data_IF_840018299216
#
_entry.id   IF_840018299216
#
_cell.length_a   1.000
_cell.length_b   1.000
_cell.length_c   1.000
_cell.angle_alpha   90.00
_cell.angle_beta   90.00
_cell.angle_gamma   90.00
#
_symmetry.space_group_name_H-M   'P 1'
#
loop_
_entity.id
_entity.type
_entity.pdbx_description
1 polymer ?
#
# COMPACT_ATOMS: atom_id res chain seq x y z
N UNK A 1 -36.38 30.11 27.64
CA UNK A 1 -34.82 29.31 28.32
C UNK A 1 -34.22 28.45 28.01
N UNK A 2 -35.02 27.97 26.48
CA UNK A 2 -34.18 26.88 25.76
C UNK A 2 -33.15 26.91 24.84
N UNK A 3 -32.40 28.31 24.59
CA UNK A 3 -31.29 28.84 23.93
C UNK A 3 -29.86 28.24 24.74
N UNK A 4 -30.19 28.35 26.22
CA UNK A 4 -29.04 28.02 26.99
C UNK A 4 -28.94 27.11 27.30
N UNK A 5 -29.69 25.72 27.18
CA UNK A 5 -29.58 24.47 27.22
C UNK A 5 -29.21 24.15 25.67
N UNK A 6 -29.50 24.42 24.98
CA UNK A 6 -29.22 23.95 22.92
C UNK A 6 -27.53 24.49 23.15
N UNK A 7 -26.97 25.32 23.60
CA UNK A 7 -25.81 25.75 23.81
C UNK A 7 -25.04 25.11 24.71
N UNK A 8 -25.59 24.59 25.76
CA UNK A 8 -24.71 23.82 26.60
C UNK A 8 -24.38 22.77 26.01
N UNK A 9 -25.43 21.81 25.04
CA UNK A 9 -25.36 20.43 24.66
C UNK A 9 -24.26 20.71 23.75
N UNK A 10 -24.51 21.66 23.02
CA UNK A 10 -23.39 21.74 21.71
C UNK A 10 -21.80 22.24 21.90
N UNK A 11 -21.75 22.66 22.99
CA UNK A 11 -20.29 22.94 23.54
C UNK A 11 -19.99 21.56 24.22
N UNK A 12 -20.48 20.94 24.87
CA UNK A 12 -20.45 19.44 25.52
C UNK A 12 -19.84 18.68 23.71
N UNK A 13 -20.84 18.44 23.54
CA UNK A 13 -20.78 17.85 21.80
C UNK A 13 -19.02 18.27 21.45
N UNK A 14 -19.03 19.60 21.14
CA UNK A 14 -17.73 19.89 20.29
C UNK A 14 -16.75 19.38 21.52
N UNK A 15 -16.42 19.53 22.72
CA UNK A 15 -15.76 19.07 23.92
C UNK A 15 -15.05 17.63 24.09
N UNK A 16 -16.45 17.28 23.35
CA UNK A 16 -16.48 15.28 23.37
C UNK A 16 -15.44 15.22 21.62
N UNK A 17 -15.81 15.68 21.08
CA UNK A 17 -15.54 15.72 19.42
C UNK A 17 -13.85 15.88 19.84
N UNK A 18 -13.28 16.95 20.25
CA UNK A 18 -12.14 17.47 20.69
C UNK A 18 -11.21 16.34 21.38
N UNK A 19 -11.98 15.78 22.50
CA UNK A 19 -11.23 15.02 23.19
C UNK A 19 -10.84 13.82 22.43
N UNK A 20 -12.24 13.37 21.31
CA UNK A 20 -11.39 12.08 20.22
C UNK A 20 -10.68 12.54 19.47
N UNK A 21 -10.34 14.10 19.05
CA UNK A 21 -9.65 14.70 18.06
C UNK A 21 -8.10 13.92 18.59
N UNK A 22 -7.87 14.40 20.18
CA UNK A 22 -6.54 14.52 20.83
C UNK A 22 -6.16 12.79 21.12
N UNK A 23 -6.83 11.80 20.74
CA UNK A 23 -6.45 10.69 20.82
C UNK A 23 -6.08 10.04 19.15
N UNK A 24 -6.37 10.59 18.08
CA UNK A 24 -5.75 10.33 16.97
C UNK A 24 -4.17 10.10 16.52
N UNK A 25 -4.07 10.80 16.91
CA UNK A 25 -1.96 11.12 16.95
C UNK A 25 -1.68 9.78 17.31
N UNK A 26 -2.34 9.08 18.82
CA UNK A 26 -1.80 8.02 19.56
C UNK A 26 -2.25 6.66 18.73
N UNK A 27 -3.78 7.13 18.67
CA UNK A 27 -4.15 5.88 17.60
C UNK A 27 -3.09 5.46 16.50
N UNK A 28 -3.06 6.56 15.85
CA UNK A 28 -2.00 6.17 14.75
C UNK A 28 -0.82 5.84 14.76
N UNK A 29 -0.31 6.29 15.82
CA UNK A 29 1.28 6.03 16.33
C UNK A 29 1.31 4.56 16.65
N UNK A 30 0.00 4.06 17.36
CA UNK A 30 0.66 2.69 17.76
C UNK A 30 0.66 1.63 16.55
N UNK A 31 -0.98 1.97 15.67
CA UNK A 31 -1.20 1.54 14.59
C UNK A 31 -0.14 1.27 13.42
N UNK A 32 0.83 2.51 13.13
CA UNK A 32 1.94 2.46 12.17
C UNK A 32 3.06 1.67 12.80
N UNK A 33 3.26 1.57 13.79
CA UNK A 33 4.38 0.58 14.54
C UNK A 33 3.63 -0.98 14.48
N UNK A 34 2.38 -1.18 14.89
CA UNK A 34 2.11 -2.60 14.52
C UNK A 34 2.30 -2.79 12.84
N UNK A 35 1.93 -1.92 12.38
CA UNK A 35 1.73 -2.57 10.66
C UNK A 35 3.07 -2.68 10.30
N UNK A 36 3.98 -1.80 10.99
CA UNK A 36 5.73 -2.49 10.72
C UNK A 36 6.01 -3.57 10.57
N UNK A 37 5.54 -4.12 12.60
CA UNK A 37 5.84 -5.24 12.64
C UNK A 37 4.97 -6.32 11.81
N UNK A 38 3.74 -5.97 11.53
CA UNK A 38 2.95 -6.95 10.34
C UNK A 38 3.78 -7.67 9.44
N UNK A 39 4.15 -6.23 8.72
CA UNK A 39 4.56 -6.46 7.39
C UNK A 39 6.46 -7.67 7.37
N UNK A 40 7.05 -6.82 8.76
CA UNK A 40 8.25 -7.70 9.34
C UNK A 40 7.76 -9.03 9.07
N UNK A 41 6.71 -9.54 10.44
CA UNK A 41 6.45 -11.15 10.35
C UNK A 41 6.19 -11.67 9.51
N UNK A 42 5.63 -11.39 8.20
CA UNK A 42 4.56 -11.77 7.09
C UNK A 42 5.90 -12.08 6.20
N UNK A 43 6.97 -10.86 6.32
CA UNK A 43 7.77 -10.88 5.44
C UNK A 43 8.96 -12.29 5.86
N UNK A 44 9.05 -12.30 6.98
CA UNK A 44 9.54 -13.84 7.94
C UNK A 44 8.61 -15.12 7.80
N UNK A 45 8.10 -14.68 7.54
CA UNK A 45 6.89 -15.65 7.68
C UNK A 45 6.87 -16.56 5.69
N UNK A 46 6.98 -15.62 5.10
CA UNK A 46 7.23 -16.12 3.82
C UNK A 46 9.04 -16.75 3.28
N UNK A 47 9.97 -15.83 4.18
CA UNK A 47 11.47 -16.53 4.27
C UNK A 47 11.32 -18.22 4.33
N UNK A 48 10.70 -18.42 5.67
CA UNK A 48 10.55 -19.44 6.44
C UNK A 48 10.09 -20.61 5.88
N UNK A 49 8.70 -20.01 5.19
CA UNK A 49 8.08 -21.08 4.26
C UNK A 49 8.68 -21.76 2.75
N UNK A 50 9.94 -20.41 2.02
CA UNK A 50 10.25 -21.11 1.24
C UNK A 50 11.34 -21.78 1.80
N UNK A 51 12.43 -22.02 2.95
CA UNK A 51 13.27 -22.05 3.44
C UNK A 51 12.83 -23.87 3.68
N UNK A 52 11.54 -23.86 3.94
CA UNK A 52 10.79 -25.28 4.09
C UNK A 52 10.25 -26.33 2.70
N UNK A 53 10.53 -25.32 1.73
CA UNK A 53 10.17 -25.62 0.14
C UNK A 53 8.62 -25.65 0.32
N UNK A 54 8.21 -25.06 0.93
CA UNK A 54 6.60 -25.13 0.47
C UNK A 54 6.52 -23.57 -0.14
N UNK A 55 5.61 -23.65 -1.39
CA UNK A 55 4.75 -23.14 -2.24
C UNK A 55 3.65 -22.22 -1.45
N UNK A 56 4.04 -21.60 -0.12
CA UNK A 56 2.66 -20.84 0.05
C UNK A 56 3.21 -19.30 0.78
N UNK A 57 4.26 -19.09 -0.26
CA UNK A 57 4.78 -17.55 -0.19
C UNK A 57 3.41 -16.91 -0.26
N UNK A 58 2.57 -16.72 -1.40
CA UNK A 58 1.15 -16.50 -1.85
C UNK A 58 0.33 -15.68 -0.80
N UNK A 59 -0.20 -16.76 -0.03
CA UNK A 59 -0.91 -17.22 0.60
C UNK A 59 -0.25 -16.37 1.94
N UNK A 60 0.98 -15.99 2.19
CA UNK A 60 1.21 -15.08 3.15
C UNK A 60 1.05 -14.01 2.76
N UNK A 61 1.67 -13.21 2.05
CA UNK A 61 1.55 -12.12 1.16
C UNK A 61 0.03 -11.46 0.91
N UNK A 62 -0.71 -12.76 0.96
CA UNK A 62 -2.33 -12.33 0.97
C UNK A 62 -2.03 -11.71 2.50
N UNK A 63 -1.88 -12.10 3.78
CA UNK A 63 -2.43 -11.75 4.71
C UNK A 63 -2.05 -9.73 4.77
N UNK A 64 -1.07 -9.19 3.88
CA UNK A 64 -0.69 -8.12 4.09
C UNK A 64 -2.27 -7.22 3.41
N UNK A 65 -2.77 -7.52 2.50
CA UNK A 65 -3.88 -6.88 2.04
C UNK A 65 -5.14 -7.35 3.06
N UNK A 66 -5.13 -8.89 3.47
CA UNK A 66 -6.25 -8.76 4.46
C UNK A 66 -6.31 -8.21 6.25
N UNK A 67 -4.67 -7.77 6.34
CA UNK A 67 -4.71 -6.97 7.54
C UNK A 67 -5.24 -5.17 6.90
N UNK A 68 -4.61 -5.25 5.72
CA UNK A 68 -5.35 -3.12 5.05
C UNK A 68 -6.56 -3.35 5.24
N UNK A 69 -7.27 -4.28 4.73
CA UNK A 69 -9.04 -4.28 4.37
C UNK A 69 -9.21 -4.11 6.21
N UNK A 70 -8.84 -4.89 7.06
CA UNK A 70 -9.36 -5.07 8.56
C UNK A 70 -8.87 -3.57 9.11
N UNK A 71 -7.83 -3.13 9.42
CA UNK A 71 -7.76 -1.90 9.59
C UNK A 71 -8.79 -0.56 8.92
N UNK A 72 -8.63 -0.68 7.64
CA UNK A 72 -9.29 0.49 6.87
C UNK A 72 -10.93 0.09 6.99
N UNK A 73 -11.37 -1.33 7.42
CA UNK A 73 -12.60 -1.32 7.44
C UNK A 73 -13.31 -1.05 8.89
N UNK A 74 -12.19 -0.73 9.72
CA UNK A 74 -12.65 -0.60 11.64
C UNK A 74 -13.21 0.66 11.88
N UNK A 75 -14.54 0.46 12.30
CA UNK A 75 -15.23 1.57 12.49
C UNK A 75 -14.14 2.00 14.18
N UNK A 76 -13.41 1.25 14.73
CA UNK A 76 -13.12 1.71 16.37
C UNK A 76 -11.75 2.56 16.05
N UNK A 77 -11.35 2.35 14.83
CA UNK A 77 -9.84 2.90 14.50
C UNK A 77 -10.50 4.34 14.00
N UNK A 78 -11.54 4.57 13.49
CA UNK A 78 -12.14 6.02 12.87
C UNK A 78 -11.07 6.12 11.97
N UNK A 79 -10.44 5.90 10.91
CA UNK A 79 -9.47 6.10 10.18
C UNK A 79 -9.89 7.27 9.49
N UNK A 80 -10.96 7.13 9.09
CA UNK A 80 -11.58 8.56 8.44
C UNK A 80 -11.29 9.96 9.21
N UNK A 81 -11.04 9.83 10.30
CA UNK A 81 -10.48 10.84 11.33
C UNK A 81 -9.16 11.02 10.93
N UNK A 82 -8.34 10.28 10.35
CA UNK A 82 -6.58 10.07 10.53
C UNK A 82 -6.15 11.42 9.42
N UNK A 83 -5.45 12.34 9.24
CA UNK A 83 -4.88 13.00 7.83
C UNK A 83 -4.32 12.21 6.91
N UNK A 84 -4.31 12.64 6.16
CA UNK A 84 -4.20 12.07 4.42
C UNK A 84 -3.01 11.48 4.40
N UNK A 85 -1.63 12.30 4.63
CA UNK A 85 -0.94 11.48 5.24
C UNK A 85 -0.02 10.47 5.59
N UNK A 86 -1.08 10.15 6.91
CA UNK A 86 -1.07 9.27 7.51
C UNK A 86 -1.50 7.73 7.21
N UNK A 87 -2.83 8.11 6.57
CA UNK A 87 -3.76 6.97 5.86
C UNK A 87 -2.50 6.39 4.62
N UNK A 88 -1.38 7.64 4.01
CA UNK A 88 -1.32 6.90 2.88
C UNK A 88 0.40 6.52 3.38
N UNK A 89 0.74 7.03 4.65
CA UNK A 89 2.05 6.25 5.01
C UNK A 89 1.86 4.74 5.46
N UNK A 90 0.68 4.55 6.07
CA UNK A 90 0.05 2.91 6.30
C UNK A 90 0.18 2.33 5.18
N UNK A 91 -0.44 2.95 4.04
CA UNK A 91 -0.38 1.89 2.80
C UNK A 91 0.92 1.88 2.17
N UNK A 92 1.68 2.60 2.14
CA UNK A 92 3.09 2.91 1.54
C UNK A 92 3.37 1.48 2.27
N UNK A 93 3.79 1.57 3.49
CA UNK A 93 4.11 0.47 4.82
C UNK A 93 3.98 -1.34 3.89
N UNK A 94 2.46 -0.89 3.88
CA UNK A 94 1.79 -2.63 2.94
C UNK A 94 1.68 -2.66 1.48
N UNK A 95 1.92 -2.24 0.84
CA UNK A 95 2.16 -2.25 -0.46
C UNK A 95 3.79 -2.19 -0.75
N UNK A 96 4.90 -1.52 -0.43
CA UNK A 96 6.11 -1.59 -0.42
C UNK A 96 6.73 -2.98 0.05
N UNK A 97 5.72 -3.63 1.52
CA UNK A 97 6.41 -5.09 1.89
C UNK A 97 5.20 -6.27 0.82
N UNK A 98 4.32 -5.92 0.81
CA UNK A 98 3.79 -7.03 -0.75
C UNK A 98 4.65 -6.44 -2.11
N UNK A 99 5.08 -5.63 -2.33
CA UNK A 99 5.72 -5.33 -3.63
C UNK A 99 7.24 -6.46 -3.06
N UNK A 100 7.93 -6.27 -2.71
CA UNK A 100 9.48 -6.63 -2.19
C UNK A 100 8.72 -8.31 -1.64
N UNK A 101 8.12 -8.71 -1.13
CA UNK A 101 7.77 -10.16 -1.07
C UNK A 101 7.72 -11.02 -2.76
N UNK A 102 6.58 -10.05 -3.85
CA UNK A 102 6.34 -10.24 -4.96
C UNK A 102 7.77 -10.26 -5.69
N UNK A 103 8.67 -9.31 -5.22
CA UNK A 103 9.78 -9.33 -6.10
C UNK A 103 10.72 -10.37 -6.08
N UNK A 104 10.97 -10.76 -4.42
CA UNK A 104 11.89 -11.82 -3.96
C UNK A 104 11.31 -13.35 -4.59
N UNK A 105 9.76 -13.17 -5.12
CA UNK A 105 9.57 -14.63 -5.47
C UNK A 105 9.50 -14.30 -7.35
N UNK A 106 9.32 -13.15 -8.56
CA UNK A 106 9.54 -13.11 -9.26
C UNK A 106 10.61 -13.98 -9.98
N UNK A 107 11.75 -13.90 -9.56
CA UNK A 107 12.98 -14.84 -10.43
C UNK A 107 12.92 -16.07 -10.24
N UNK A 108 12.33 -16.49 -9.05
CA UNK A 108 12.05 -17.92 -8.85
C UNK A 108 11.04 -18.72 -9.85
N UNK A 109 9.77 -18.02 -10.03
CA UNK A 109 8.87 -18.26 -10.38
C UNK A 109 8.63 -17.87 -12.11
N UNK A 110 9.26 -16.91 -12.24
CA UNK A 110 9.42 -16.22 -13.77
C UNK A 110 10.00 -17.72 -14.45
N UNK A 111 11.03 -18.57 -13.85
CA UNK A 111 11.73 -19.25 -14.52
C UNK A 111 10.84 -20.45 -15.13
N UNK A 112 9.88 -20.64 -14.32
CA UNK A 112 8.74 -21.98 -14.32
C UNK A 112 7.92 -21.97 -15.14
N UNK A 113 7.55 -20.57 -15.29
CA UNK A 113 5.97 -19.92 -16.25
C UNK A 113 4.53 -20.35 -15.60
N UNK A 114 4.94 -20.11 -13.98
CA UNK A 114 4.02 -20.24 -13.37
C UNK A 114 3.07 -19.13 -12.35
N UNK A 115 3.54 -18.06 -12.80
CA UNK A 115 3.37 -16.61 -11.60
C UNK A 115 2.36 -16.33 -12.15
N UNK A 116 1.42 -16.22 -13.04
CA UNK A 116 0.01 -15.73 -12.77
C UNK A 116 -0.54 -16.95 -12.07
N UNK A 117 -0.65 -18.07 -11.82
CA UNK A 117 -0.95 -19.18 -11.17
C UNK A 117 -0.68 -18.92 -9.32
N UNK A 118 0.67 -18.42 -9.53
CA UNK A 118 1.53 -18.25 -8.29
C UNK A 118 0.91 -16.85 -7.32
N UNK A 119 0.18 -16.14 -7.96
CA UNK A 119 -0.14 -14.95 -7.82
C UNK A 119 -1.79 -14.60 -7.17
N UNK A 120 -2.44 -15.60 -8.01
CA UNK A 120 -3.62 -15.47 -8.03
C UNK A 120 -4.44 -15.51 -7.01
N UNK A 121 -4.24 -15.82 -5.54
CA UNK A 121 -4.44 -15.39 -4.11
C UNK A 121 -4.41 -14.28 -4.00
N UNK A 122 -3.16 -13.37 -4.01
CA UNK A 122 -2.87 -12.14 -3.96
C UNK A 122 -3.98 -10.97 -4.53
N UNK A 123 -4.14 -11.43 -5.76
CA UNK A 123 -4.54 -10.70 -6.99
C UNK A 123 -6.22 -10.48 -7.02
N UNK A 124 -7.05 -12.12 -6.24
CA UNK A 124 -8.38 -12.52 -5.78
C UNK A 124 -8.53 -11.56 -4.40
N UNK A 125 -7.67 -11.35 -3.64
CA UNK A 125 -7.69 -10.48 -2.19
C UNK A 125 -8.04 -8.92 -2.77
N UNK A 126 -6.48 -8.44 -3.34
CA UNK A 126 -6.58 -7.27 -4.07
C UNK A 126 -7.99 -7.02 -4.50
N UNK A 127 -9.03 -7.73 -5.63
CA UNK A 127 -10.30 -7.32 -5.98
C UNK A 127 -11.11 -7.49 -5.03
N UNK A 128 -10.94 -8.37 -4.19
CA UNK A 128 -12.12 -7.50 -3.32
C UNK A 128 -12.09 -7.15 -1.99
N UNK A 129 -10.88 -6.49 -1.96
CA UNK A 129 -10.37 -5.32 -1.04
C UNK A 129 -10.88 -4.11 -2.06
N UNK A 130 -10.21 -3.98 -3.02
CA UNK A 130 -10.82 -2.66 -4.23
C UNK A 130 -12.22 -2.36 -4.14
N UNK A 131 -13.06 -3.71 -3.94
CA UNK A 131 -14.12 -3.43 -3.76
C UNK A 131 -14.93 -3.01 -2.10
N UNK A 132 -14.31 -2.80 -1.32
CA UNK A 132 -14.78 -2.66 -0.07
C UNK A 132 -14.01 -1.09 0.46
N UNK A 133 -13.06 -0.65 -0.59
CA UNK A 133 -12.32 0.45 -0.46
C UNK A 133 -12.86 1.61 -1.53
N UNK A 134 -14.03 0.89 -2.61
CA UNK A 134 -14.36 2.61 -3.03
C UNK A 134 -15.73 3.15 -2.65
N UNK A 135 -16.30 2.70 -1.20
CA UNK A 135 -17.07 3.31 -0.30
C UNK A 135 -16.30 4.22 0.40
N UNK A 136 -14.99 4.19 0.59
CA UNK A 136 -14.27 5.49 1.37
C UNK A 136 -13.45 6.58 0.59
N UNK A 137 -13.43 6.26 -0.42
CA UNK A 137 -13.02 7.39 -1.67
C UNK A 137 -14.20 8.03 -1.45
N UNK A 138 -15.05 7.60 -1.70
CA UNK A 138 -16.39 8.32 -1.68
C UNK A 138 -16.95 9.26 -0.38
N UNK A 139 -16.36 8.45 0.74
CA UNK A 139 -16.94 9.03 2.12
C UNK A 139 -15.71 10.49 2.13
N UNK A 140 -14.37 10.51 1.66
CA UNK A 140 -13.06 11.31 1.78
C UNK A 140 -14.21 12.34 0.26
N UNK A 141 -14.15 12.06 -0.72
CA UNK A 141 -14.77 13.18 -1.69
C UNK A 141 -15.85 14.06 -0.72
N UNK A 142 -16.92 13.16 -0.39
CA UNK A 142 -17.98 13.49 0.28
C UNK A 142 -17.69 15.01 1.25
N UNK A 143 -16.76 13.99 2.02
CA UNK A 143 -16.02 14.95 3.29
C UNK A 143 -15.44 16.70 2.98
N UNK A 144 -14.26 16.31 1.67
CA UNK A 144 -13.82 17.34 1.25
C UNK A 144 -14.70 18.45 0.51
N UNK A 145 -16.04 17.86 -0.15
CA UNK A 145 -16.88 18.62 -0.49
C UNK A 145 -17.84 19.56 0.56
N UNK A 146 -18.11 19.13 1.78
CA UNK A 146 -18.63 19.78 3.00
C UNK A 146 -17.82 20.81 3.08
N UNK A 147 -16.61 20.79 3.30
CA UNK A 147 -15.46 21.51 3.46
C UNK A 147 -15.32 22.90 2.57
N UNK A 148 -16.02 23.23 1.32
CA UNK A 148 -15.69 23.54 -0.01
C UNK A 148 -14.11 23.21 -0.60
N UNK A 149 -13.38 22.21 0.29
CA UNK A 149 -11.96 21.85 -0.37
C UNK A 149 -12.30 21.52 -1.85
N UNK A 150 -11.63 21.89 -2.74
CA UNK A 150 -11.72 21.32 -4.08
C UNK A 150 -10.19 20.68 -3.86
N UNK A 151 -9.60 19.57 -3.75
CA UNK A 151 -8.02 19.48 -3.63
C UNK A 151 -7.76 19.66 -5.36
N UNK A 152 -6.82 20.04 -5.91
CA UNK A 152 -6.18 20.59 -7.12
C UNK A 152 -5.74 18.71 -7.64
N UNK A 153 -5.60 17.69 -6.98
CA UNK A 153 -5.46 16.57 -6.94
C UNK A 153 -5.67 15.78 -5.88
N UNK A 154 -6.45 14.50 -5.91
CA UNK A 154 -6.69 13.59 -4.99
C UNK A 154 -5.58 13.41 -4.72
N UNK A 155 -5.78 12.67 -3.39
CA UNK A 155 -4.43 12.24 -2.67
C UNK A 155 -3.83 10.83 -3.83
N UNK A 156 -2.54 11.53 -4.07
CA UNK A 156 -1.64 10.23 -5.13
C UNK A 156 -1.50 8.94 -4.99
N UNK A 157 -1.67 8.36 -3.84
CA UNK A 157 -1.62 6.96 -3.88
C UNK A 157 -2.95 6.45 -3.13
N UNK A 158 -3.71 6.79 -2.89
CA UNK A 158 -5.10 6.86 -2.66
C UNK A 158 -6.02 6.66 -3.77
N UNK A 159 -5.95 8.02 -4.67
CA UNK A 159 -6.42 8.24 -5.58
C UNK A 159 -6.10 7.57 -7.10
N UNK A 160 -4.71 7.09 -7.02
CA UNK A 160 -4.38 6.52 -8.43
C UNK A 160 -4.50 5.05 -7.95
N UNK A 161 -4.82 4.13 -7.16
CA UNK A 161 -5.34 2.61 -7.00
C UNK A 161 -4.48 2.14 -5.50
N UNK A 162 -5.85 1.14 -5.01
CA UNK A 162 -5.15 0.82 -3.61
C UNK A 162 -3.86 -0.50 -4.15
N UNK A 163 -3.07 -0.69 -3.41
CA UNK A 163 -1.95 -1.53 -3.80
C UNK A 163 -1.68 -1.12 -5.44
N UNK A 164 -1.14 0.15 -5.38
CA UNK A 164 -0.99 0.51 -6.97
C UNK A 164 0.72 0.30 -7.63
N UNK A 165 1.84 0.42 -6.77
CA UNK A 165 2.80 -0.55 -7.17
C UNK A 165 2.81 -1.53 -7.13
N UNK A 166 2.34 -2.71 -5.94
CA UNK A 166 1.99 -4.14 -6.42
C UNK A 166 1.44 -4.80 -7.15
N UNK A 167 0.21 -3.88 -7.46
CA UNK A 167 -0.88 -4.12 -8.55
C UNK A 167 -0.03 -3.78 -10.19
N UNK A 168 0.64 -3.01 -10.27
CA UNK A 168 1.53 -2.86 -11.52
C UNK A 168 2.45 -3.38 -11.78
N UNK A 169 3.02 -3.91 -10.15
CA UNK A 169 4.16 -4.78 -10.65
C UNK A 169 3.78 -6.35 -11.18
N UNK A 170 2.72 -6.61 -10.75
CA UNK A 170 1.91 -7.72 -10.57
C UNK A 170 1.54 -8.55 -12.11
N UNK A 171 0.66 -7.40 -12.72
CA UNK A 171 0.05 -7.51 -14.28
C UNK A 171 1.11 -6.61 -14.94
N UNK A 172 1.80 -6.23 -14.80
CA UNK A 172 2.98 -5.37 -16.09
C UNK A 172 4.45 -5.90 -15.79
N UNK A 173 4.38 -6.72 -14.88
CA UNK A 173 6.18 -7.68 -14.29
C UNK A 173 7.20 -6.30 -14.75
N UNK A 174 6.69 -5.29 -14.72
CA UNK A 174 7.61 -4.36 -14.45
C UNK A 174 8.23 -3.83 -13.15
N UNK A 175 9.66 -3.75 -12.93
CA UNK A 175 9.79 -2.71 -11.63
C UNK A 175 9.19 -1.46 -11.42
N UNK A 176 8.34 -0.99 -10.73
CA UNK A 176 8.45 0.49 -10.25
C UNK A 176 9.61 1.15 -10.78
N UNK A 177 9.46 2.59 -11.37
CA UNK A 177 10.55 3.36 -11.87
C UNK A 177 10.85 3.64 -10.87
N UNK A 178 10.64 4.34 -9.60
CA UNK A 178 11.92 4.35 -9.01
C UNK A 178 12.89 3.74 -8.18
N UNK A 179 12.26 2.29 -8.11
CA UNK A 179 13.20 1.32 -7.76
C UNK A 179 14.25 0.99 -9.05
N UNK A 180 13.39 0.80 -9.94
CA UNK A 180 14.40 0.39 -11.40
C UNK A 180 15.95 1.73 -10.92
N UNK A 181 15.37 2.54 -10.74
CA UNK A 181 15.96 3.75 -10.84
C UNK A 181 17.28 4.01 -9.84
N UNK A 182 17.23 3.47 -8.93
CA UNK A 182 17.89 3.27 -7.49
C UNK A 182 18.48 1.83 -8.00
N UNK A 183 18.60 1.18 -8.67
CA UNK A 183 19.14 -0.05 -8.93
C UNK A 183 20.01 0.48 -9.72
N UNK A 184 19.49 1.11 -11.07
CA UNK A 184 20.43 1.95 -12.24
C UNK A 184 21.49 2.57 -11.30
N UNK A 185 21.59 3.56 -10.22
CA UNK A 185 22.27 4.04 -9.53
C UNK A 185 23.23 3.33 -8.92
N UNK A 186 23.35 1.83 -8.24
CA UNK A 186 23.94 1.37 -7.96
C UNK A 186 24.82 0.27 -8.50
N UNK A 187 24.06 -0.14 -10.02
CA UNK A 187 24.79 -0.45 -11.06
C UNK A 187 25.53 0.59 -10.96
N UNK A 188 25.47 1.99 -11.85
CA UNK A 188 26.45 2.64 -12.36
C UNK A 188 28.08 2.86 -11.56
N UNK A 189 27.41 2.91 -10.31
CA UNK A 189 28.59 3.19 -9.32
C UNK A 189 29.47 1.63 -9.10
N UNK A 190 28.37 0.80 -8.97
CA UNK A 190 29.36 -0.33 -8.99
C UNK A 190 30.20 -0.55 -9.65
N UNK A 191 29.67 -0.74 -11.28
CA UNK A 191 30.44 -0.92 -12.36
C UNK A 191 31.54 0.44 -13.39
N UNK A 192 31.51 1.57 -12.60
CA UNK A 192 32.25 2.48 -12.76
C UNK A 192 31.57 3.14 -14.28
N UNK A 193 30.42 2.98 -14.74
CA UNK A 193 29.55 3.07 -16.67
C UNK A 193 29.66 4.42 -16.44
N UNK A 194 30.33 5.72 -17.40
CA UNK A 194 29.76 6.53 -18.00
C UNK A 194 28.60 6.83 -18.00
N UNK A 195 28.65 8.29 -17.22
CA UNK A 195 26.55 8.29 -17.09
C UNK A 195 26.47 8.99 -18.38
N UNK A 196 25.51 8.20 -19.05
CA UNK A 196 24.89 8.57 -20.03
C UNK A 196 24.76 7.12 -21.30
N UNK A 197 24.64 6.30 -20.84
CA UNK A 197 23.73 5.37 -21.29
C UNK A 197 22.41 4.73 -20.62
N UNK A 198 21.08 4.30 -21.25
CA UNK A 198 20.43 4.04 -20.12
C UNK A 198 20.53 2.49 -20.59
N UNK A 199 20.92 2.27 -19.14
CA UNK A 199 21.20 0.60 -18.86
C UNK A 199 20.42 -0.17 -18.59
N UNK A 200 18.88 0.29 -18.10
CA UNK A 200 17.53 -0.13 -17.36
C UNK A 200 17.25 -1.33 -18.79
N UNK A 201 18.02 -1.02 -19.81
CA UNK A 201 17.12 -2.03 -21.04
C UNK A 201 18.49 -2.50 -20.86
N UNK A 202 19.40 -3.25 -20.32
CA UNK A 202 20.25 -4.35 -20.02
C UNK A 202 20.15 -5.07 -18.96
N UNK A 203 20.07 -4.55 -17.47
CA UNK A 203 19.60 -5.08 -16.17
C UNK A 203 18.76 -5.06 -16.40
N UNK A 204 16.96 -4.40 -16.52
CA UNK A 204 16.07 -5.13 -16.17
C UNK A 204 15.21 -5.44 -16.76
N UNK A 205 15.58 -5.68 -18.48
CA UNK A 205 14.82 -6.23 -19.64
C UNK A 205 15.14 -8.04 -19.66
N UNK A 206 14.27 -8.85 -18.88
CA UNK A 206 14.17 -9.83 -19.46
C UNK A 206 12.73 -10.56 -19.12
N UNK A 207 12.02 -9.69 -19.75
CA UNK A 207 10.38 -9.95 -20.05
C UNK A 207 10.19 -10.14 -21.62
N UNK A 208 9.86 -11.01 -21.95
CA UNK A 208 9.66 -11.02 -23.70
C UNK A 208 9.20 -9.78 -24.45
N UNK A 209 10.04 -8.61 -25.21
CA UNK A 209 9.79 -7.66 -25.66
C UNK A 209 10.53 -7.81 -27.05
N UNK A 210 9.66 -7.70 -27.99
CA UNK A 210 10.82 -8.10 -29.55
C UNK A 210 11.68 -7.40 -29.49
N UNK A 211 13.03 -8.17 -29.86
CA UNK A 211 14.12 -7.45 -30.61
C UNK A 211 13.68 -6.99 -31.60
N UNK A 212 13.71 -5.53 -31.58
CA UNK A 212 13.67 -4.93 -33.36
C UNK A 212 15.40 -5.04 -33.70
N UNK A 213 15.23 -5.66 -34.65
CA UNK A 213 16.29 -5.84 -36.03
C UNK A 213 16.78 -4.44 -35.64
#
# INVERSE_FOLDING_TARGET
MKVSSDLHIANIQFLLDQAGYNAIPIIYRRLLHHTSIISTTVSDLARATARLGLSMWAEVARLLVDYSVSIFSSEHLEIDKFLIGQRESLYGILDDALLRLCLDQWEVDAKRARWDKAVEPINIALSLAMEKQQGWLDGYLREMEKFHYHPHEPPRRLAVGYFKDSQKFLHERRLPVELADIIMDDVIRCEEVRVGHDLRTVYLFKGKGKAVI
#
